data_IF_063579117703
#
_entry.id   IF_063579117703
#
_cell.length_a   1.000
_cell.length_b   1.000
_cell.length_c   1.000
_cell.angle_alpha   90.00
_cell.angle_beta   90.00
_cell.angle_gamma   90.00
#
_symmetry.space_group_name_H-M   'P 1'
#
loop_
_entity.id
_entity.type
_entity.pdbx_description
1 polymer ?
#
# COMPACT_ATOMS: atom_id res chain seq x y z
N UNK A 1 5.87 -106.82 -19.62
CA UNK A 1 4.84 -105.95 -18.08
C UNK A 1 6.40 -104.20 -18.36
N UNK A 2 5.38 -103.59 -18.67
CA UNK A 2 6.77 -102.20 -18.57
C UNK A 2 5.74 -101.30 -17.47
N UNK A 3 6.90 -100.80 -16.67
CA UNK A 3 6.39 -100.50 -15.23
C UNK A 3 6.67 -98.60 -16.31
N UNK A 4 5.19 -98.27 -16.08
CA UNK A 4 5.24 -96.82 -16.64
C UNK A 4 6.16 -95.29 -15.26
N UNK A 5 7.06 -95.06 -15.91
CA UNK A 5 7.35 -94.25 -14.89
C UNK A 5 6.34 -93.19 -14.04
N UNK A 6 5.87 -92.69 -13.31
CA UNK A 6 5.36 -92.11 -12.38
C UNK A 6 6.19 -90.79 -12.12
N UNK A 7 6.89 -90.09 -12.68
CA UNK A 7 8.01 -89.37 -12.54
C UNK A 7 7.97 -87.76 -13.36
N UNK A 8 6.46 -87.62 -13.72
CA UNK A 8 6.39 -86.19 -14.16
C UNK A 8 5.72 -85.85 -13.98
N UNK A 9 4.87 -85.72 -12.90
CA UNK A 9 3.80 -84.70 -11.79
C UNK A 9 3.80 -83.73 -10.94
N UNK A 10 5.39 -83.63 -10.57
CA UNK A 10 5.89 -82.85 -9.31
C UNK A 10 6.68 -81.63 -10.03
N UNK A 11 6.38 -80.81 -11.64
CA UNK A 11 6.55 -79.63 -11.59
C UNK A 11 5.48 -78.48 -11.05
N UNK A 12 6.20 -77.86 -9.97
CA UNK A 12 5.96 -76.57 -9.59
C UNK A 12 5.33 -75.61 -10.50
N UNK A 13 4.04 -75.06 -10.30
CA UNK A 13 3.40 -73.91 -11.31
C UNK A 13 4.26 -72.57 -11.16
N UNK A 14 4.49 -72.51 -12.61
CA UNK A 14 5.96 -70.79 -12.53
C UNK A 14 4.47 -69.79 -12.02
N UNK A 15 4.58 -69.61 -10.62
CA UNK A 15 4.18 -68.55 -9.16
C UNK A 15 5.24 -67.09 -10.32
N UNK A 16 3.54 -66.68 -11.05
CA UNK A 16 3.43 -65.54 -11.33
C UNK A 16 4.68 -64.30 -11.60
N UNK A 17 5.00 -63.98 -12.65
CA UNK A 17 6.39 -62.83 -12.40
C UNK A 17 5.30 -61.45 -12.75
N UNK A 18 3.83 -61.79 -12.95
CA UNK A 18 3.20 -60.46 -13.03
C UNK A 18 3.05 -59.43 -11.93
N UNK A 19 2.94 -60.09 -10.74
CA UNK A 19 3.20 -59.36 -9.63
C UNK A 19 3.91 -58.27 -9.08
N UNK A 20 5.45 -58.51 -9.65
CA UNK A 20 6.51 -57.39 -9.48
C UNK A 20 6.35 -56.73 -10.35
N UNK A 21 5.84 -56.66 -12.08
CA UNK A 21 5.25 -55.61 -13.16
C UNK A 21 4.81 -54.72 -13.03
N UNK A 22 3.76 -54.86 -12.16
CA UNK A 22 2.55 -54.15 -12.07
C UNK A 22 2.68 -53.46 -10.61
N UNK A 23 3.97 -53.63 -9.67
CA UNK A 23 4.13 -52.78 -9.20
C UNK A 23 5.64 -51.74 -9.24
N UNK A 24 6.09 -52.87 -10.22
CA UNK A 24 7.19 -51.35 -11.03
C UNK A 24 6.65 -50.53 -11.82
N UNK A 25 5.71 -50.74 -12.60
CA UNK A 25 5.02 -49.92 -13.66
C UNK A 25 3.94 -48.62 -12.61
N UNK A 26 3.37 -48.87 -11.48
CA UNK A 26 2.76 -48.22 -10.26
C UNK A 26 3.95 -47.56 -10.01
N UNK A 27 5.09 -47.54 -9.18
CA UNK A 27 6.47 -46.59 -8.73
C UNK A 27 6.78 -45.61 -10.19
N UNK A 28 6.15 -46.16 -11.06
CA UNK A 28 7.27 -45.39 -12.14
C UNK A 28 6.18 -44.42 -12.25
N UNK A 29 5.03 -44.63 -12.23
CA UNK A 29 3.76 -43.87 -12.97
C UNK A 29 3.73 -42.80 -11.45
N UNK A 30 4.40 -43.65 -10.52
CA UNK A 30 4.25 -42.40 -9.17
C UNK A 30 5.14 -41.52 -8.90
N UNK A 31 6.68 -41.78 -9.24
CA UNK A 31 7.36 -40.79 -9.62
C UNK A 31 7.23 -40.08 -10.77
N UNK A 32 6.22 -40.52 -11.75
CA UNK A 32 6.24 -39.26 -13.25
C UNK A 32 5.67 -38.75 -13.06
N UNK A 33 3.93 -38.69 -11.81
CA UNK A 33 3.10 -38.10 -11.27
C UNK A 33 3.64 -36.85 -10.79
N UNK A 34 4.84 -37.34 -9.44
CA UNK A 34 5.66 -36.14 -8.49
C UNK A 34 6.11 -35.24 -8.90
N UNK A 35 6.74 -35.99 -10.28
CA UNK A 35 7.96 -34.76 -11.06
C UNK A 35 7.06 -34.35 -12.15
N UNK A 36 6.06 -34.53 -12.42
CA UNK A 36 4.72 -33.52 -13.05
C UNK A 36 4.25 -32.53 -12.30
N UNK A 37 3.78 -32.95 -10.90
CA UNK A 37 3.09 -31.65 -9.59
C UNK A 37 4.58 -30.59 -9.60
N UNK A 38 6.04 -31.39 -9.69
CA UNK A 38 7.19 -30.38 -9.04
C UNK A 38 7.09 -29.64 -10.17
N UNK A 39 7.16 -29.51 -11.51
CA UNK A 39 7.37 -29.27 -12.64
C UNK A 39 6.28 -28.11 -12.63
N UNK A 40 5.05 -28.66 -12.20
CA UNK A 40 3.75 -27.66 -12.53
C UNK A 40 3.93 -26.38 -11.36
N UNK A 41 4.36 -27.00 -10.21
CA UNK A 41 4.60 -25.85 -8.92
C UNK A 41 5.74 -25.02 -9.17
N UNK A 42 6.88 -25.33 -10.17
CA UNK A 42 7.75 -24.66 -10.35
C UNK A 42 7.25 -23.82 -10.96
N UNK A 43 7.17 -24.07 -12.65
CA UNK A 43 6.21 -23.02 -13.26
C UNK A 43 5.34 -22.26 -12.92
N UNK A 44 4.00 -22.29 -12.22
CA UNK A 44 2.85 -21.54 -11.31
C UNK A 44 3.81 -20.53 -10.58
N UNK A 45 5.15 -20.91 -9.51
CA UNK A 45 5.89 -20.24 -9.16
C UNK A 45 6.54 -18.69 -9.86
N UNK A 46 6.90 -19.47 -10.84
CA UNK A 46 7.71 -18.54 -11.99
C UNK A 46 6.65 -17.66 -12.72
N UNK A 47 5.30 -18.21 -12.51
CA UNK A 47 4.20 -17.23 -13.07
C UNK A 47 3.89 -16.34 -11.82
N UNK A 48 3.80 -16.77 -11.17
CA UNK A 48 3.34 -15.72 -9.84
C UNK A 48 4.61 -14.68 -9.95
N UNK A 49 5.74 -15.49 -9.96
CA UNK A 49 6.99 -14.04 -9.76
C UNK A 49 6.73 -13.24 -10.67
N UNK A 50 6.83 -13.45 -12.41
CA UNK A 50 6.43 -12.62 -13.58
C UNK A 50 4.90 -12.04 -13.63
N UNK A 51 3.81 -12.60 -12.78
CA UNK A 51 2.69 -11.46 -12.41
C UNK A 51 3.28 -10.22 -11.55
N UNK A 52 3.49 -10.68 -10.52
CA UNK A 52 4.16 -9.75 -9.33
C UNK A 52 4.94 -8.53 -10.34
N UNK A 53 5.98 -8.99 -11.01
CA UNK A 53 6.50 -8.26 -12.11
C UNK A 53 6.05 -7.45 -12.76
N UNK A 54 5.26 -7.93 -13.09
CA UNK A 54 4.00 -7.04 -14.03
C UNK A 54 3.19 -6.06 -13.62
N UNK A 55 2.50 -6.67 -12.25
CA UNK A 55 1.35 -5.80 -11.73
C UNK A 55 2.47 -4.54 -10.67
N UNK A 56 3.77 -4.55 -11.50
CA UNK A 56 4.66 -3.52 -10.89
C UNK A 56 4.63 -2.59 -9.73
N UNK A 57 5.70 -2.77 -8.52
CA UNK A 57 5.58 -1.38 -7.47
C UNK A 57 5.25 -0.43 -8.39
N UNK A 58 3.95 -0.46 -7.62
CA UNK A 58 3.19 1.68 -8.25
C UNK A 58 4.90 2.11 -7.79
N UNK A 59 5.05 2.55 -8.86
CA UNK A 59 6.50 3.43 -9.40
C UNK A 59 5.73 4.76 -8.87
N UNK A 60 6.25 5.47 -7.50
CA UNK A 60 5.94 6.55 -6.88
C UNK A 60 6.87 7.31 -8.15
N UNK A 61 5.88 7.72 -8.96
CA UNK A 61 6.41 8.90 -10.12
C UNK A 61 6.98 9.92 -9.01
N UNK A 62 7.83 10.41 -8.62
CA UNK A 62 8.74 11.03 -7.49
C UNK A 62 8.75 12.05 -8.99
N UNK A 63 8.47 13.01 -9.25
CA UNK A 63 8.40 14.58 -9.92
C UNK A 63 9.53 15.40 -8.86
N UNK A 64 10.17 15.33 -9.94
CA UNK A 64 11.18 16.42 -9.23
C UNK A 64 10.87 17.52 -8.92
N UNK A 65 10.85 17.86 -7.82
CA UNK A 65 10.37 18.88 -6.75
C UNK A 65 11.08 20.09 -7.75
N UNK A 66 10.44 21.08 -7.99
CA UNK A 66 10.90 22.21 -8.94
C UNK A 66 11.94 23.05 -8.16
N UNK A 67 13.37 24.11 -7.97
CA UNK A 67 13.90 24.64 -7.37
C UNK A 67 13.19 25.58 -7.13
N UNK A 68 11.88 26.19 -7.14
CA UNK A 68 10.91 27.02 -6.16
C UNK A 68 9.88 26.08 -6.36
N UNK A 69 9.08 25.97 -5.07
CA UNK A 69 8.06 25.28 -4.50
C UNK A 69 7.06 25.62 -3.47
N UNK A 70 5.91 25.30 -3.87
CA UNK A 70 4.47 26.43 -2.80
C UNK A 70 4.12 24.95 -2.08
N UNK A 71 4.05 24.67 -0.93
CA UNK A 71 3.37 23.39 -0.15
C UNK A 71 2.22 24.24 -0.53
N UNK A 72 1.06 23.39 -0.95
CA UNK A 72 -0.17 23.62 -0.53
C UNK A 72 -0.98 22.71 0.09
N UNK A 73 -2.12 22.82 1.62
CA UNK A 73 -2.66 21.72 2.33
C UNK A 73 -4.02 22.21 1.83
N UNK A 74 -4.79 20.56 1.44
CA UNK A 74 -6.11 20.93 1.28
C UNK A 74 -6.21 20.23 2.62
N UNK A 75 -7.05 21.30 3.55
CA UNK A 75 -7.83 20.99 4.52
C UNK A 75 -9.05 20.49 4.68
N UNK A 76 -9.62 20.91 3.70
CA UNK A 76 -11.31 20.05 3.65
C UNK A 76 -11.25 18.45 3.96
N UNK A 77 -10.20 18.08 3.70
CA UNK A 77 -10.12 16.48 3.75
C UNK A 77 -9.97 15.93 4.95
N UNK A 78 -10.43 14.63 5.36
CA UNK A 78 -10.50 14.08 6.37
C UNK A 78 -8.68 13.89 7.16
N UNK A 79 -8.22 14.24 7.91
CA UNK A 79 -6.94 13.26 8.36
C UNK A 79 -7.23 12.73 9.71
N UNK A 80 -6.92 11.00 9.16
CA UNK A 80 -7.01 10.15 10.83
C UNK A 80 -5.87 11.17 11.10
N UNK A 81 -5.87 10.22 12.95
CA UNK A 81 -4.60 10.79 13.42
C UNK A 81 -3.49 9.32 13.07
N UNK A 82 -3.65 8.51 12.53
CA UNK A 82 -2.54 7.55 12.33
C UNK A 82 -2.83 6.92 11.03
N UNK A 83 -2.21 6.59 10.19
CA UNK A 83 -2.60 5.44 9.45
C UNK A 83 -2.80 3.77 9.43
N UNK A 84 -4.21 3.92 8.64
CA UNK A 84 -4.76 2.72 9.09
C UNK A 84 -4.13 1.49 8.53
N UNK A 85 -3.73 0.42 9.30
CA UNK A 85 -2.88 -0.45 8.63
C UNK A 85 -3.59 -1.56 7.78
N UNK A 86 -4.99 -1.21 7.50
CA UNK A 86 -5.55 -1.79 6.65
C UNK A 86 -5.01 -2.13 5.13
N UNK A 87 -4.66 -3.67 5.20
CA UNK A 87 -3.81 -3.95 3.87
C UNK A 87 -4.84 -3.24 2.53
N UNK A 88 -6.17 -3.32 2.79
CA UNK A 88 -7.27 -2.97 1.83
C UNK A 88 -7.12 -1.38 1.34
N UNK A 89 -6.84 -0.72 2.42
CA UNK A 89 -6.19 0.82 2.25
C UNK A 89 -5.22 0.73 1.13
N UNK A 90 -3.98 0.17 1.36
CA UNK A 90 -3.28 0.41 0.24
C UNK A 90 -3.69 0.27 -1.09
N UNK A 91 -4.56 -0.38 -1.37
CA UNK A 91 -5.33 -0.53 -2.68
C UNK A 91 -6.15 0.31 -3.05
N UNK A 92 -6.43 1.54 -2.24
CA UNK A 92 -6.95 2.38 -2.70
C UNK A 92 -6.17 4.05 -3.30
N UNK A 93 -7.24 4.28 -4.30
CA UNK A 93 -6.60 4.93 -5.10
C UNK A 93 -5.95 6.38 -4.95
N UNK A 94 -6.39 6.30 -3.66
CA UNK A 94 -5.61 7.88 -2.84
C UNK A 94 -4.70 7.42 -1.30
N UNK A 95 -3.80 8.02 -1.50
CA UNK A 95 -3.22 7.36 -0.28
C UNK A 95 -3.67 8.41 0.99
N UNK A 96 -4.30 7.82 1.80
CA UNK A 96 -5.10 8.54 3.04
C UNK A 96 -3.36 9.15 3.74
N UNK A 97 -3.36 10.40 4.19
CA UNK A 97 -2.18 11.18 4.55
C UNK A 97 -2.82 11.39 5.85
N UNK A 98 -2.33 10.53 6.86
CA UNK A 98 -2.46 10.82 8.23
C UNK A 98 -2.19 12.41 8.77
N UNK A 99 -2.84 12.76 9.65
CA UNK A 99 -2.28 14.41 10.37
C UNK A 99 -1.30 14.31 11.03
N UNK A 100 -0.44 12.99 11.24
CA UNK A 100 1.16 13.26 11.24
C UNK A 100 2.25 13.85 10.49
N UNK A 101 1.45 12.58 9.10
CA UNK A 101 2.52 13.52 8.00
C UNK A 101 2.33 14.91 7.79
N UNK A 102 1.10 14.74 7.91
CA UNK A 102 0.80 16.67 7.94
C UNK A 102 1.05 17.59 8.11
N UNK A 103 1.59 17.14 9.75
CA UNK A 103 2.69 18.08 10.23
C UNK A 103 3.96 18.04 9.58
N UNK A 104 4.63 16.63 9.77
CA UNK A 104 5.46 16.23 9.27
C UNK A 104 6.17 16.81 8.18
N UNK A 105 5.14 16.94 6.99
CA UNK A 105 4.79 17.87 5.70
C UNK A 105 5.38 19.50 6.20
N UNK A 106 4.62 19.99 6.74
CA UNK A 106 5.11 21.41 7.25
C UNK A 106 6.82 21.41 7.58
N UNK A 107 6.55 20.82 8.42
CA UNK A 107 8.35 21.31 9.71
C UNK A 107 9.41 20.47 8.32
N UNK A 108 9.26 19.97 7.53
CA UNK A 108 10.21 19.67 6.61
C UNK A 108 10.35 20.62 5.69
N UNK A 109 8.92 21.20 4.87
CA UNK A 109 8.92 22.50 3.81
C UNK A 109 9.57 23.46 5.12
N UNK A 110 9.46 23.99 6.04
CA UNK A 110 10.13 24.49 7.10
C UNK A 110 11.34 24.90 6.66
N UNK A 111 12.56 23.59 6.52
CA UNK A 111 13.78 23.76 6.89
C UNK A 111 14.31 23.34 5.10
N UNK A 112 13.12 23.16 3.88
CA UNK A 112 13.42 23.01 2.76
C UNK A 112 13.62 24.39 1.83
N UNK A 113 15.04 24.68 1.78
CA UNK A 113 15.14 26.08 1.02
C UNK A 113 14.23 26.10 -0.45
N UNK A 114 13.95 24.89 -1.07
CA UNK A 114 13.43 24.98 -2.27
C UNK A 114 11.59 25.59 -2.29
N UNK A 115 11.12 24.99 -1.07
CA UNK A 115 9.96 25.88 -0.40
C UNK A 115 9.72 26.56 -0.11
N UNK A 116 9.18 28.00 -0.63
CA UNK A 116 9.14 29.43 -0.58
C UNK A 116 7.99 29.92 0.00
N UNK A 117 6.65 29.00 0.21
CA UNK A 117 5.62 29.81 1.04
C UNK A 117 4.65 28.21 1.20
N UNK A 118 3.91 28.76 2.26
CA UNK A 118 2.55 27.51 2.33
C UNK A 118 1.71 28.55 2.16
N UNK A 119 0.48 27.52 1.47
CA UNK A 119 -0.68 27.92 1.02
C UNK A 119 -1.92 26.84 1.82
N UNK A 120 -2.54 27.13 2.56
CA UNK A 120 -3.90 26.20 2.91
C UNK A 120 -5.00 26.52 2.17
N UNK A 121 -5.14 25.50 1.81
CA UNK A 121 -6.60 25.68 1.21
C UNK A 121 -8.02 25.03 2.41
N UNK A 122 -8.86 25.90 3.14
CA UNK A 122 -9.86 25.20 4.23
C UNK A 122 -11.37 26.21 3.33
N UNK A 123 -12.32 25.49 3.13
CA UNK A 123 -13.43 25.62 3.02
C UNK A 123 -14.32 25.26 4.61
N UNK A 124 -13.99 23.63 4.97
CA UNK A 124 -14.98 23.39 6.52
C UNK A 124 -13.78 22.05 6.91
N UNK A 125 -12.91 23.09 7.46
CA UNK A 125 -12.18 21.56 8.31
C UNK A 125 -12.60 20.71 9.02
N UNK A 126 -12.34 19.46 8.74
CA UNK A 126 -12.68 18.50 9.83
C UNK A 126 -11.82 18.01 11.10
N UNK A 127 -11.23 18.80 11.01
CA UNK A 127 -9.85 18.91 12.07
C UNK A 127 -10.28 19.02 13.66
N UNK A 128 -9.94 18.00 14.72
CA UNK A 128 -10.78 18.59 15.95
C UNK A 128 -9.56 19.51 16.56
N UNK A 129 -10.30 20.09 17.48
CA UNK A 129 -9.24 21.57 18.20
C UNK A 129 -8.25 21.04 18.40
N UNK A 130 -8.07 20.09 18.79
CA UNK A 130 -5.95 19.92 19.78
C UNK A 130 -5.64 19.42 18.43
N UNK A 131 -5.74 18.90 16.78
CA UNK A 131 -5.05 18.98 15.87
C UNK A 131 -4.92 20.38 14.97
N UNK A 132 -5.68 21.40 15.52
CA UNK A 132 -5.80 22.68 14.72
C UNK A 132 -4.81 23.61 15.55
N UNK A 133 -4.52 23.50 17.36
CA UNK A 133 -3.80 23.95 17.97
C UNK A 133 -2.00 23.10 17.26
N UNK A 134 -1.89 21.95 17.20
CA UNK A 134 -0.71 21.27 16.43
C UNK A 134 -0.55 21.96 14.96
N UNK A 135 -1.41 21.89 14.31
CA UNK A 135 -1.08 22.40 12.94
C UNK A 135 -1.04 24.22 12.49
N UNK A 136 -1.44 25.15 13.61
CA UNK A 136 -1.28 26.19 14.16
C UNK A 136 0.51 26.30 14.39
N UNK A 137 1.03 25.97 15.84
CA UNK A 137 2.13 25.63 16.00
C UNK A 137 3.06 25.15 15.45
N UNK A 138 2.80 24.26 14.21
CA UNK A 138 3.37 24.06 13.16
C UNK A 138 3.44 25.12 11.45
N UNK A 139 2.26 25.66 11.63
CA UNK A 139 2.58 26.99 10.53
C UNK A 139 3.80 28.11 11.32
N UNK A 140 3.40 28.19 12.69
CA UNK A 140 3.90 29.54 13.24
C UNK A 140 5.08 29.25 13.18
N UNK A 141 6.24 27.77 13.51
CA UNK A 141 7.63 27.63 13.22
C UNK A 141 7.90 27.76 11.89
N UNK A 142 7.00 26.94 11.11
CA UNK A 142 7.51 27.67 9.15
C UNK A 142 7.95 29.10 9.19
N UNK A 143 6.69 29.92 9.54
CA UNK A 143 7.04 30.94 9.28
C UNK A 143 8.16 32.06 10.08
N UNK A 144 8.54 31.21 10.94
CA UNK A 144 9.70 31.60 12.39
C UNK A 144 10.55 31.91 11.01
N UNK A 145 10.86 30.90 10.23
CA UNK A 145 12.09 30.67 8.89
C UNK A 145 11.88 31.65 8.03
N UNK A 146 11.30 32.92 8.19
CA UNK A 146 10.97 34.02 7.23
C UNK A 146 10.13 33.79 6.13
N UNK A 147 9.67 32.29 5.33
CA UNK A 147 8.65 32.34 4.45
C UNK A 147 7.46 32.59 5.01
N UNK A 148 6.78 32.80 3.96
CA UNK A 148 5.27 33.28 4.35
C UNK A 148 4.11 31.84 4.16
N UNK A 149 3.22 32.13 5.25
CA UNK A 149 1.90 31.42 4.64
C UNK A 149 0.42 32.04 4.81
N UNK A 150 0.23 31.68 3.45
CA UNK A 150 -1.34 32.07 3.21
C UNK A 150 -2.42 31.00 3.17
N UNK A 151 -3.67 31.79 3.89
CA UNK A 151 -4.64 31.03 4.14
C UNK A 151 -5.74 30.82 3.09
N UNK A 152 -6.66 30.22 1.91
CA UNK A 152 -7.63 30.37 1.23
C UNK A 152 -8.60 29.74 2.31
N UNK A 153 -9.55 30.97 1.54
CA UNK A 153 -10.90 30.01 1.95
C UNK A 153 -12.30 30.59 1.28
N UNK A 154 -13.17 29.50 0.65
CA UNK A 154 -14.40 29.63 0.40
C UNK A 154 -15.41 30.06 0.64
N UNK A 155 -15.51 29.83 2.11
CA UNK A 155 -16.59 29.93 3.59
C UNK A 155 -16.13 29.45 4.60
N UNK A 156 -15.53 30.22 5.45
CA UNK A 156 -15.38 30.00 6.90
C UNK A 156 -16.95 29.83 7.44
N UNK A 157 -16.64 28.30 8.14
CA UNK A 157 -18.06 28.63 9.11
C UNK A 157 -19.59 28.17 8.32
N UNK A 158 -19.75 27.84 7.08
CA UNK A 158 -20.45 27.61 6.14
C UNK A 158 -21.46 26.67 6.74
N UNK A 159 -20.85 25.39 7.73
CA UNK A 159 -21.54 24.01 7.79
C UNK A 159 -21.45 24.62 9.56
N UNK A 160 -20.92 25.07 10.34
CA UNK A 160 -20.34 25.30 12.00
C UNK A 160 -19.92 26.15 12.32
N UNK A 161 -19.81 26.13 13.63
CA UNK A 161 -19.16 27.73 14.32
C UNK A 161 -17.92 27.98 13.96
N UNK A 162 -17.66 28.80 12.67
CA UNK A 162 -16.41 29.38 12.11
C UNK A 162 -15.62 29.43 13.01
N UNK A 163 -15.51 29.60 14.06
CA UNK A 163 -14.66 30.40 15.54
C UNK A 163 -13.15 28.80 15.47
N UNK A 164 -13.55 27.47 15.10
CA UNK A 164 -12.11 26.95 14.90
C UNK A 164 -11.34 27.19 13.73
N UNK A 165 -12.28 27.21 12.67
CA UNK A 165 -11.26 27.61 11.28
C UNK A 165 -10.58 29.18 11.39
N UNK A 166 -11.32 30.19 11.87
CA UNK A 166 -10.64 31.50 11.76
C UNK A 166 -9.63 31.14 12.98
N UNK A 167 -10.00 30.30 14.02
CA UNK A 167 -8.40 30.49 15.40
C UNK A 167 -7.20 29.63 14.05
N UNK A 168 -7.72 28.37 13.63
CA UNK A 168 -6.76 28.38 12.61
C UNK A 168 -6.20 29.52 11.71
N UNK A 169 -7.08 29.65 11.05
CA UNK A 169 -6.36 30.96 9.98
C UNK A 169 -5.87 31.97 10.80
N UNK A 170 -6.17 32.53 12.01
CA UNK A 170 -4.75 32.87 12.44
C UNK A 170 -3.44 33.21 13.08
N UNK A 171 -2.96 32.13 13.06
CA UNK A 171 -1.49 31.35 12.29
C UNK A 171 -0.81 32.04 11.07
N UNK A 172 -1.64 32.00 10.29
CA UNK A 172 -0.78 32.52 9.24
C UNK A 172 -0.79 34.18 8.80
N UNK A 173 -0.16 34.35 7.65
CA UNK A 173 0.34 35.93 7.29
C UNK A 173 -0.62 36.54 6.64
N UNK A 174 -1.72 35.81 5.87
CA UNK A 174 -2.39 36.39 5.12
C UNK A 174 -3.52 35.91 5.05
N UNK A 175 -4.75 36.05 5.39
CA UNK A 175 -6.51 35.14 4.92
C UNK A 175 -7.03 36.09 3.59
N UNK A 176 -7.11 35.31 2.81
CA UNK A 176 -7.69 35.60 1.41
C UNK A 176 -9.12 34.66 1.75
N UNK A 177 -10.47 35.19 1.28
CA UNK A 177 -11.94 35.22 1.11
C UNK A 177 -12.24 35.38 0.31
N UNK A 178 -13.42 34.33 -0.57
CA UNK A 178 -13.71 34.46 -1.78
C UNK A 178 -15.13 35.61 -0.98
N UNK A 179 -14.84 36.41 -2.04
CA UNK A 179 -16.39 37.81 -1.88
C UNK A 179 -17.67 37.12 -1.96
N UNK A 180 -18.40 37.46 -0.73
CA UNK A 180 -20.25 37.21 -1.08
C UNK A 180 -20.04 35.79 -0.52
N UNK A 181 -19.26 34.92 0.58
CA UNK A 181 -19.44 33.64 1.51
C UNK A 181 -19.99 34.40 2.62
#
# INVERSE_FOLDING_TARGET
>A
MKEVQMTEFNKPFPELKIKKSKAAAARILLKSLTYSFALFGLLFILLLVVLANMLGSPSVMVHPVPSRAVLTLDLDRPYPESRSDDLLAEFSEEPSLSFYDLIKAVNVAALDNKVQALVADVGNTSLGLAQIQDLREAVKAFRSTGKKAYLYSSGMGSFGGGTDDYYLASAFDEIWMQPNT
#
